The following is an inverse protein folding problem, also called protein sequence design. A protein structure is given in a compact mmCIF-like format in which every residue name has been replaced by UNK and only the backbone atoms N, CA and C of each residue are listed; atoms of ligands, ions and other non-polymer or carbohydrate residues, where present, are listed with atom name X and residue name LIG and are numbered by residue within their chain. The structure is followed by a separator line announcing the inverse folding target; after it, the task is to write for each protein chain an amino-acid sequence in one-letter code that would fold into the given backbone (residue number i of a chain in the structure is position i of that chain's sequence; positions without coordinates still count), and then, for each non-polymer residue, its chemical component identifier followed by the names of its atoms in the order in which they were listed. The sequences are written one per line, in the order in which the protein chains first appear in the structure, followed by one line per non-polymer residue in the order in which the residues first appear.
data_IF_384373857125
#
_entry.id   IF_384373857125
#
_cell.length_a   1.000
_cell.length_b   1.000
_cell.length_c   1.000
_cell.angle_alpha   90.00
_cell.angle_beta   90.00
_cell.angle_gamma   90.00
#
_symmetry.space_group_name_H-M   'P 1'
#
loop_
_entity.id
_entity.type
_entity.pdbx_description
1 polymer ?
#
# COMPACT_ATOMS: atom_id res chain seq x y z
N UNK A 1 -33.69 8.46 24.76
CA UNK A 1 -32.20 8.72 24.84
C UNK A 1 -31.75 7.42 24.35
N UNK A 2 -32.04 7.18 23.05
CA UNK A 2 -31.16 5.93 22.50
C UNK A 2 -30.14 6.15 20.69
N UNK A 3 -31.15 6.83 20.24
CA UNK A 3 -30.18 7.60 18.77
C UNK A 3 -29.08 8.33 18.74
N UNK A 4 -29.09 8.82 19.80
CA UNK A 4 -27.98 10.42 19.30
C UNK A 4 -26.60 8.96 19.59
N UNK A 5 -26.70 8.26 20.84
CA UNK A 5 -25.01 6.88 21.24
C UNK A 5 -25.40 6.25 20.18
N UNK A 6 -26.24 5.78 19.57
CA UNK A 6 -26.18 4.81 18.59
C UNK A 6 -25.35 5.95 16.87
N UNK A 7 -25.38 7.17 16.79
CA UNK A 7 -25.15 7.62 15.88
C UNK A 7 -23.64 7.77 15.78
N UNK A 8 -23.47 8.47 17.58
CA UNK A 8 -21.88 8.78 17.58
C UNK A 8 -21.13 7.61 17.86
N UNK A 9 -21.52 6.04 18.08
CA UNK A 9 -20.76 5.08 17.97
C UNK A 9 -20.48 4.19 16.68
N UNK A 10 -21.22 5.04 15.63
CA UNK A 10 -21.29 4.25 14.71
C UNK A 10 -20.32 5.40 13.83
N UNK A 11 -20.25 6.57 14.16
CA UNK A 11 -19.48 6.89 13.54
C UNK A 11 -17.97 7.19 13.91
N UNK A 12 -17.35 6.76 15.22
CA UNK A 12 -16.53 6.52 15.70
C UNK A 12 -15.99 4.86 15.07
N UNK A 13 -16.97 4.14 15.02
CA UNK A 13 -16.48 2.89 14.69
C UNK A 13 -16.19 2.87 13.56
N UNK A 14 -16.76 3.98 12.83
CA UNK A 14 -16.56 4.20 11.18
C UNK A 14 -15.32 4.75 10.69
N UNK A 15 -14.65 5.80 11.69
CA UNK A 15 -13.46 6.73 11.91
C UNK A 15 -11.80 5.92 11.92
N UNK A 16 -12.33 4.65 12.86
CA UNK A 16 -11.29 3.63 13.24
C UNK A 16 -11.43 2.60 12.21
N UNK A 17 -12.40 2.20 11.80
CA UNK A 17 -12.25 1.41 10.86
C UNK A 17 -11.20 1.64 9.54
N UNK A 18 -11.58 3.08 8.74
CA UNK A 18 -11.27 4.01 7.63
C UNK A 18 -9.76 4.16 7.91
N UNK A 19 -9.33 4.96 9.08
CA UNK A 19 -7.81 4.65 9.32
C UNK A 19 -7.03 3.10 9.11
N UNK A 20 -7.47 2.15 9.74
CA UNK A 20 -6.91 0.56 9.55
C UNK A 20 -6.65 0.45 8.05
N UNK A 21 -8.32 0.44 7.26
CA UNK A 21 -8.56 0.07 5.84
C UNK A 21 -7.21 0.59 5.08
N UNK A 22 -7.35 2.34 5.05
CA UNK A 22 -6.02 3.18 4.55
C UNK A 22 -4.44 2.80 4.79
N UNK A 23 -4.27 2.34 6.29
CA UNK A 23 -2.66 1.58 6.41
C UNK A 23 -2.56 0.82 5.33
N UNK A 24 -3.98 -0.54 5.40
CA UNK A 24 -3.25 -1.44 5.02
C UNK A 24 -3.53 -0.90 3.18
N UNK A 25 -3.88 -0.19 2.55
CA UNK A 25 -4.23 -0.05 1.25
C UNK A 25 -2.44 0.69 1.08
N UNK A 26 -2.33 1.42 1.64
CA UNK A 26 -1.02 2.29 1.71
C UNK A 26 0.10 0.86 1.69
N UNK A 27 0.49 0.21 3.03
CA UNK A 27 1.37 -0.51 2.83
C UNK A 27 1.54 -1.47 1.61
N UNK A 28 0.04 -2.01 1.26
CA UNK A 28 0.03 -2.98 -0.12
C UNK A 28 0.32 -2.65 -1.45
N UNK A 29 -0.01 -1.39 -1.09
CA UNK A 29 0.39 -0.47 -2.63
C UNK A 29 1.86 0.10 -2.51
N UNK A 30 2.96 0.27 -1.63
CA UNK A 30 4.21 0.19 -0.91
C UNK A 30 4.73 -1.08 -1.46
N UNK A 31 4.06 -2.12 -1.17
CA UNK A 31 4.83 -3.74 -0.97
C UNK A 31 5.12 -3.73 -2.68
N UNK A 32 4.06 -3.57 -3.51
CA UNK A 32 4.16 -4.05 -5.02
C UNK A 32 4.84 -2.80 -5.60
N UNK A 33 4.90 -1.94 -5.15
CA UNK A 33 5.90 -0.51 -6.13
C UNK A 33 6.77 -0.76 -5.91
N UNK A 34 7.80 -1.42 -4.87
CA UNK A 34 9.20 -1.57 -4.17
C UNK A 34 9.59 -3.21 -5.09
N UNK A 35 8.78 -4.32 -4.98
CA UNK A 35 9.15 -5.07 -5.85
C UNK A 35 9.00 -4.97 -7.24
N UNK A 36 8.39 -4.00 -7.97
CA UNK A 36 8.02 -3.76 -9.58
C UNK A 36 9.34 -2.95 -9.93
N UNK A 37 10.18 -2.26 -9.00
CA UNK A 37 10.83 -1.73 -8.99
C UNK A 37 12.35 -2.49 -8.82
N UNK A 38 12.26 -3.49 -8.39
CA UNK A 38 13.31 -4.22 -8.30
C UNK A 38 13.41 -4.94 -9.73
N UNK A 39 12.15 -5.58 -9.58
CA UNK A 39 12.22 -5.98 -11.28
C UNK A 39 12.31 -5.35 -12.47
N UNK A 40 12.06 -3.93 -12.11
CA UNK A 40 12.55 -3.03 -13.24
C UNK A 40 14.11 -3.00 -13.68
N UNK A 41 15.06 -3.43 -12.86
CA UNK A 41 16.49 -2.95 -12.31
C UNK A 41 16.90 -4.44 -13.46
N UNK A 42 15.83 -5.36 -13.59
CA UNK A 42 16.30 -6.89 -13.88
C UNK A 42 16.88 -8.01 -12.95
N UNK A 43 16.25 -7.51 -11.85
CA UNK A 43 16.70 -8.24 -10.98
C UNK A 43 16.08 -10.05 -10.60
N UNK A 44 16.90 -10.76 -10.41
CA UNK A 44 15.86 -11.99 -10.35
C UNK A 44 15.46 -12.16 -8.78
N UNK A 45 14.33 -12.92 -8.58
CA UNK A 45 13.18 -12.68 -8.08
C UNK A 45 13.59 -12.97 -6.83
N UNK A 46 15.36 -13.62 -5.83
CA UNK A 46 15.35 -13.65 -4.74
C UNK A 46 15.77 -12.25 -4.47
N UNK A 47 16.69 -11.28 -5.31
CA UNK A 47 17.30 -10.32 -5.39
C UNK A 47 16.33 -9.03 -5.37
N UNK A 48 15.40 -9.50 -5.77
CA UNK A 48 14.21 -8.67 -6.43
C UNK A 48 13.50 -8.83 -4.89
N UNK A 49 12.96 -9.18 -4.38
CA UNK A 49 12.33 -9.19 -2.71
C UNK A 49 13.56 -8.86 -1.91
N UNK A 50 14.44 -9.14 -1.77
CA UNK A 50 15.37 -8.34 -0.65
C UNK A 50 15.77 -6.66 -1.11
N UNK A 51 15.46 -6.56 -2.27
CA UNK A 51 15.81 -5.12 -2.82
C UNK A 51 14.35 -4.57 -2.38
N UNK A 52 13.25 -4.83 -2.78
CA UNK A 52 11.86 -4.40 -1.99
C UNK A 52 11.83 -4.19 -0.77
N UNK A 53 12.45 -5.39 -0.03
CA UNK A 53 12.49 -5.60 1.92
C UNK A 53 13.24 -4.37 2.36
N UNK A 54 14.22 -4.21 1.43
CA UNK A 54 15.22 -2.94 1.81
C UNK A 54 14.58 -1.42 1.83
N UNK A 55 13.90 -1.57 0.90
CA UNK A 55 12.93 -0.33 0.48
C UNK A 55 12.00 0.02 1.41
N UNK A 56 11.27 -0.59 2.30
CA UNK A 56 10.09 -0.72 2.86
C UNK A 56 10.84 -0.55 4.47
N UNK A 57 11.86 -1.20 4.53
CA UNK A 57 12.70 -1.02 5.92
C UNK A 57 13.05 0.63 6.22
N UNK A 58 13.45 1.40 5.10
CA UNK A 58 14.09 2.75 4.42
C UNK A 58 12.56 3.66 5.21
N UNK A 59 11.37 2.97 4.70
CA UNK A 59 10.27 3.61 4.53
C UNK A 59 9.15 3.65 6.14
N UNK A 60 9.55 2.54 6.72
CA UNK A 60 9.01 2.15 8.28
C UNK A 60 10.11 2.84 9.38
N UNK A 61 10.89 3.08 8.94
CA UNK A 61 12.46 3.63 9.83
C UNK A 61 12.67 5.44 9.65
N UNK A 62 11.27 5.86 8.72
CA UNK A 62 11.05 7.22 8.59
C UNK A 62 12.44 7.81 7.91
N UNK A 63 13.22 6.97 7.19
CA UNK A 63 14.69 7.77 6.81
C UNK A 63 14.20 7.97 4.95
N UNK A 64 13.42 7.37 4.67
CA UNK A 64 13.39 7.48 2.56
C UNK A 64 11.61 7.03 2.41
N UNK A 65 10.70 7.59 2.03
CA UNK A 65 9.59 6.98 1.55
C UNK A 65 9.56 6.12 0.21
N UNK A 66 8.92 4.72 0.60
CA UNK A 66 8.94 3.87 -1.08
C UNK A 66 8.79 4.60 -2.33
N UNK A 67 7.78 5.60 -2.70
CA UNK A 67 7.62 6.03 -3.79
C UNK A 67 8.65 6.95 -4.00
N UNK A 68 9.38 7.66 -3.24
CA UNK A 68 11.08 8.66 -3.17
C UNK A 68 12.06 7.84 -3.67
N UNK A 69 12.04 6.87 -2.90
CA UNK A 69 13.41 5.84 -2.85
C UNK A 69 12.99 4.91 -4.57
N UNK A 70 11.86 4.62 -4.62
CA UNK A 70 11.84 4.00 -5.95
C UNK A 70 12.36 4.86 -7.42
N UNK A 71 11.52 6.40 -7.33
CA UNK A 71 12.58 7.44 -7.89
C UNK A 71 13.85 7.50 -8.31
N UNK A 72 14.54 7.23 -6.83
CA UNK A 72 16.14 7.72 -6.81
C UNK A 72 16.64 6.28 -7.61
N UNK A 73 16.11 4.90 -7.17
CA UNK A 73 16.77 3.70 -7.37
C UNK A 73 16.34 3.46 -9.06
N UNK A 74 15.47 4.25 -9.97
CA UNK A 74 15.02 3.54 -11.34
C UNK A 74 15.62 5.16 -12.15
N UNK A 75 15.94 5.87 -11.10
CA UNK A 75 17.02 7.20 -11.68
C UNK A 75 17.47 6.89 -13.36
N UNK A 76 16.50 7.19 -14.67
CA UNK A 76 17.28 7.46 -15.60
C UNK A 76 17.06 5.83 -16.47
N UNK A 77 16.42 5.14 -16.12
CA UNK A 77 15.66 3.89 -16.49
C UNK A 77 13.88 4.18 -16.76
N UNK A 78 13.15 4.72 -15.56
CA UNK A 78 11.80 4.79 -15.50
C UNK A 78 11.78 6.16 -15.41
N UNK A 79 10.96 7.31 -15.95
CA UNK A 79 10.73 8.59 -15.51
C UNK A 79 9.68 8.70 -14.17
N UNK A 80 9.81 9.85 -13.82
CA UNK A 80 8.99 10.08 -12.68
C UNK A 80 7.62 9.76 -12.75
N UNK A 81 7.49 10.39 -13.98
CA UNK A 81 5.74 10.21 -14.19
C UNK A 81 5.27 8.91 -14.47
N UNK A 82 6.19 8.19 -15.03
CA UNK A 82 5.26 7.04 -14.99
C UNK A 82 5.60 6.34 -14.03
N UNK A 83 6.67 6.79 -12.89
CA UNK A 83 6.61 5.67 -11.29
C UNK A 83 5.35 6.58 -10.26
N UNK A 84 4.69 7.38 -10.43
CA UNK A 84 3.83 8.02 -9.78
C UNK A 84 2.23 7.25 -10.59
N UNK A 85 2.16 7.62 -12.03
CA UNK A 85 0.84 6.93 -12.33
C UNK A 85 0.68 5.71 -11.98
N UNK A 86 2.30 4.57 -12.11
CA UNK A 86 2.01 3.06 -11.73
C UNK A 86 1.71 3.00 -10.13
N UNK A 87 2.46 3.90 -9.35
CA UNK A 87 2.08 3.91 -7.99
C UNK A 87 0.06 4.56 -7.48
N UNK A 88 -0.39 5.13 -8.10
CA UNK A 88 -1.94 5.24 -8.27
C UNK A 88 -2.23 3.95 -9.01
N UNK A 89 -2.16 3.29 -9.93
CA UNK A 89 -2.72 1.96 -9.99
C UNK A 89 -2.45 1.23 -9.21
N UNK A 90 -1.94 1.04 -8.34
CA UNK A 90 -1.52 0.34 -7.65
C UNK A 90 -2.16 0.40 -6.11
N UNK A 91 -2.46 2.23 -5.86
CA UNK A 91 -3.58 2.46 -4.78
C UNK A 91 -4.84 1.96 -5.23
N UNK A 92 -5.04 2.36 -6.39
CA UNK A 92 -6.43 1.68 -6.90
C UNK A 92 -6.91 0.38 -6.78
N UNK A 93 -6.00 -0.71 -7.09
CA UNK A 93 -6.37 -1.66 -6.83
C UNK A 93 -6.07 -2.62 -5.53
N UNK A 94 -5.52 -2.08 -4.51
CA UNK A 94 -5.41 -1.86 -3.58
C UNK A 94 -6.40 -2.13 -2.51
N UNK A 95 -7.45 -0.32 -3.08
CA UNK A 95 -8.28 0.07 -2.23
C UNK A 95 -9.76 -1.39 -3.01
N UNK A 96 -9.50 -1.69 -4.30
CA UNK A 96 -10.57 -2.44 -4.96
C UNK A 96 -10.58 -3.54 -4.04
N UNK A 97 -8.87 -3.80 -3.61
CA UNK A 97 -9.07 -4.96 -2.88
C UNK A 97 -10.01 -5.21 -1.27
N UNK A 98 -9.57 -4.11 -0.66
CA UNK A 98 -10.55 -3.89 0.36
C UNK A 98 -11.76 -3.73 0.62
N UNK A 99 -12.25 -3.30 -0.76
CA UNK A 99 -13.85 -2.81 -0.89
C UNK A 99 -14.70 -4.35 -0.98
N UNK A 100 -13.65 -5.18 -1.34
CA UNK A 100 -14.82 -7.05 -1.72
C UNK A 100 -15.25 -6.97 -0.35
N UNK A 101 -16.19 -7.56 -0.33
CA UNK A 101 -17.05 -8.29 0.96
C UNK A 101 -16.35 -9.56 1.75
N UNK A 102 -15.62 -9.16 2.42
CA UNK A 102 -15.01 -10.54 3.46
C UNK A 102 -16.06 -11.71 2.96
N UNK A 103 -15.84 -12.74 2.53
CA UNK A 103 -16.36 -13.85 2.59
C UNK A 103 -17.02 -14.56 3.57
N UNK A 104 -18.10 -14.60 4.34
CA UNK A 104 -18.88 -15.07 5.61
C UNK A 104 -17.67 -15.79 5.82
N UNK A 105 -16.83 -15.96 7.13
CA UNK A 105 -16.16 -17.20 7.37
C UNK A 105 -17.28 -18.38 7.64
N UNK A 106 -16.51 -19.21 6.82
CA UNK A 106 -17.17 -20.45 6.26
C UNK A 106 -18.16 -21.08 7.93
N UNK A 107 -19.60 -20.96 7.76
CA UNK A 107 -20.18 -21.70 8.38
C UNK A 107 -20.00 -22.97 8.73
N UNK A 108 -19.49 -23.98 9.32
CA UNK A 108 -19.42 -25.35 9.94
C UNK A 108 -20.27 -25.59 11.34
#
# INVERSE_FOLDING_TARGET
MTTFDDRERAAEARWAGAAETEFRVLSRAKRALAVWAAQSLGQQDGAAEITAQRLLQADLEGHLPVPEAVVRLLAGHVTRTEIESHYQHLLDLAHAAEGAPEAPPHAH
#
